data_IF_131833110551
#
_entry.id   IF_131833110551
#
_cell.length_a   1.000
_cell.length_b   1.000
_cell.length_c   1.000
_cell.angle_alpha   90.00
_cell.angle_beta   90.00
_cell.angle_gamma   90.00
#
_symmetry.space_group_name_H-M   'P 1'
#
loop_
_entity.id
_entity.type
_entity.pdbx_description
1 polymer ?
#
# COMPACT_ATOMS: atom_id res chain seq x y z
N UNK A 1 -57.25 21.95 -10.53
CA UNK A 1 -56.75 23.63 -10.14
C UNK A 1 -55.15 23.85 -9.73
N UNK A 2 -54.88 24.86 -10.99
CA UNK A 2 -54.81 26.06 -10.57
C UNK A 2 -52.91 26.20 -10.50
N UNK A 3 -52.54 26.48 -11.11
CA UNK A 3 -51.48 27.84 -11.54
C UNK A 3 -50.42 28.76 -10.79
N UNK A 4 -49.73 29.04 -11.00
CA UNK A 4 -48.49 30.29 -10.17
C UNK A 4 -47.01 30.08 -10.76
N UNK A 5 -47.24 30.63 -12.06
CA UNK A 5 -45.71 31.56 -12.40
C UNK A 5 -45.87 32.89 -11.93
N UNK A 6 -44.57 33.22 -11.79
CA UNK A 6 -43.82 34.42 -11.99
C UNK A 6 -42.56 34.40 -11.61
N UNK A 7 -41.19 34.50 -12.86
CA UNK A 7 -41.18 35.31 -13.79
C UNK A 7 -39.88 36.54 -12.97
N UNK A 8 -38.70 36.26 -13.52
CA UNK A 8 -38.06 37.71 -14.34
C UNK A 8 -37.31 39.10 -13.06
N UNK A 9 -36.03 39.01 -12.91
CA UNK A 9 -35.75 39.95 -13.11
C UNK A 9 -34.03 40.52 -13.26
N UNK A 10 -33.46 40.10 -14.84
CA UNK A 10 -32.28 41.07 -14.51
C UNK A 10 -31.76 41.98 -14.20
N UNK A 11 -30.70 42.47 -14.17
CA UNK A 11 -30.06 43.74 -14.30
C UNK A 11 -28.50 43.63 -14.60
N UNK A 12 -28.01 44.42 -15.81
CA UNK A 12 -26.99 44.05 -16.55
C UNK A 12 -26.55 45.87 -16.47
N UNK A 13 -25.70 46.33 -16.38
CA UNK A 13 -25.37 47.43 -16.00
C UNK A 13 -23.45 47.58 -16.31
N UNK A 14 -23.34 48.01 -17.55
CA UNK A 14 -22.26 48.68 -18.18
C UNK A 14 -21.23 49.96 -18.23
N UNK A 15 -20.50 50.00 -18.19
CA UNK A 15 -19.59 51.64 -18.50
C UNK A 15 -18.87 52.03 -17.54
N UNK A 16 -17.41 52.85 -17.97
CA UNK A 16 -16.56 53.19 -18.97
C UNK A 16 -15.24 53.46 -19.00
N UNK A 17 -14.72 53.46 -19.56
CA UNK A 17 -13.29 53.52 -19.90
C UNK A 17 -12.91 55.13 -19.41
N UNK A 18 -11.60 55.47 -18.71
CA UNK A 18 -11.14 56.88 -19.15
C UNK A 18 -9.54 56.48 -19.09
N UNK A 19 -8.85 56.38 -20.26
CA UNK A 19 -7.16 56.80 -20.24
C UNK A 19 -6.69 57.78 -19.72
N UNK A 20 -5.65 58.09 -19.27
CA UNK A 20 -4.48 58.82 -18.66
C UNK A 20 -3.39 58.79 -18.86
N UNK A 21 -2.48 59.29 -19.89
CA UNK A 21 -1.01 58.97 -20.23
C UNK A 21 -0.36 59.67 -19.07
N UNK A 22 0.80 58.79 -18.82
CA UNK A 22 2.21 60.14 -19.07
C UNK A 22 3.47 59.26 -18.04
N UNK A 23 4.44 58.68 -18.79
CA UNK A 23 5.62 58.69 -18.93
C UNK A 23 6.64 59.27 -17.61
N UNK A 24 7.46 57.93 -16.88
CA UNK A 24 8.95 58.27 -16.60
C UNK A 24 9.06 56.84 -16.14
N UNK A 25 10.26 55.71 -16.91
CA UNK A 25 11.42 56.40 -17.59
C UNK A 25 12.47 55.57 -16.40
N UNK A 26 12.73 54.42 -16.55
CA UNK A 26 13.95 53.64 -16.51
C UNK A 26 14.81 53.46 -15.08
N UNK A 27 15.08 52.30 -14.92
CA UNK A 27 16.37 51.45 -14.14
C UNK A 27 15.75 50.88 -13.20
N UNK A 28 15.47 49.87 -13.36
CA UNK A 28 15.37 48.32 -11.51
C UNK A 28 14.74 47.33 -12.46
N UNK A 29 15.56 47.13 -13.48
CA UNK A 29 15.30 45.54 -14.13
C UNK A 29 16.87 44.60 -14.41
N UNK A 30 17.94 44.91 -13.65
CA UNK A 30 19.21 44.05 -14.12
C UNK A 30 19.40 43.42 -13.06
N UNK A 31 18.79 43.74 -11.37
CA UNK A 31 19.78 42.80 -10.06
C UNK A 31 18.51 41.82 -9.82
N UNK A 32 17.50 41.62 -10.48
CA UNK A 32 16.45 40.75 -10.28
C UNK A 32 16.43 39.70 -10.93
N UNK A 33 17.25 39.70 -12.39
CA UNK A 33 17.45 38.41 -13.21
C UNK A 33 18.46 37.34 -12.53
N UNK A 34 19.56 37.80 -11.74
CA UNK A 34 20.48 37.17 -11.71
C UNK A 34 20.45 36.71 -10.18
N UNK A 35 19.36 37.03 -9.09
CA UNK A 35 19.09 36.84 -8.09
C UNK A 35 18.21 35.24 -8.48
N UNK A 36 17.39 35.20 -9.23
CA UNK A 36 16.21 34.21 -9.58
C UNK A 36 16.90 32.96 -10.30
N UNK A 37 18.25 33.46 -11.14
CA UNK A 37 19.02 32.05 -11.95
C UNK A 37 19.70 31.43 -10.99
N UNK A 38 20.38 32.26 -10.06
CA UNK A 38 21.36 31.97 -8.76
C UNK A 38 20.69 31.13 -7.98
N UNK A 39 19.23 31.11 -7.98
CA UNK A 39 18.25 30.43 -7.05
C UNK A 39 17.40 28.68 -7.88
N UNK A 40 17.58 29.33 -9.22
CA UNK A 40 16.67 27.66 -9.82
C UNK A 40 18.02 27.12 -9.84
N UNK A 41 19.18 27.37 -10.43
CA UNK A 41 20.57 26.58 -10.64
C UNK A 41 20.82 26.12 -9.10
N UNK A 42 20.94 26.61 -8.01
CA UNK A 42 20.91 26.14 -6.60
C UNK A 42 20.09 25.07 -6.47
N UNK A 43 18.74 25.11 -6.45
CA UNK A 43 17.41 24.68 -6.45
C UNK A 43 17.70 22.92 -7.19
N UNK A 44 18.28 23.31 -8.55
CA UNK A 44 18.58 21.78 -9.30
C UNK A 44 19.75 21.10 -9.30
N UNK A 45 20.82 21.87 -8.46
CA UNK A 45 21.65 21.29 -8.07
C UNK A 45 21.58 20.66 -7.21
N UNK A 46 20.75 21.15 -5.55
CA UNK A 46 20.20 20.40 -4.55
C UNK A 46 19.40 19.15 -4.64
N UNK A 47 18.53 19.46 -6.06
CA UNK A 47 17.73 17.88 -6.72
C UNK A 47 18.62 16.93 -7.14
N UNK A 48 19.74 17.12 -7.87
CA UNK A 48 20.51 16.42 -8.88
C UNK A 48 21.62 15.34 -7.94
N UNK A 49 22.09 16.42 -6.71
CA UNK A 49 22.69 15.64 -5.76
C UNK A 49 21.71 14.55 -4.75
N UNK A 50 20.98 15.12 -4.11
CA UNK A 50 19.57 14.28 -3.80
C UNK A 50 19.38 12.76 -4.18
N UNK A 51 18.76 13.27 -5.68
CA UNK A 51 18.70 11.76 -6.83
C UNK A 51 19.63 11.27 -6.60
N UNK A 52 20.96 11.76 -6.62
CA UNK A 52 22.22 10.71 -7.01
C UNK A 52 22.31 10.26 -5.57
N UNK A 53 22.55 10.91 -4.66
CA UNK A 53 22.78 10.50 -3.09
C UNK A 53 21.44 9.67 -2.79
N UNK A 54 20.37 9.20 -3.28
CA UNK A 54 19.37 8.25 -3.16
C UNK A 54 19.98 7.04 -3.94
N UNK A 55 19.88 7.33 -5.46
CA UNK A 55 20.64 6.71 -6.31
C UNK A 55 22.30 5.46 -5.74
N UNK A 56 22.78 6.42 -5.10
CA UNK A 56 24.06 6.03 -4.69
C UNK A 56 23.60 4.34 -3.51
N UNK A 57 23.07 5.33 -2.33
CA UNK A 57 22.57 4.41 -1.41
C UNK A 57 21.79 3.09 -1.85
N UNK A 58 20.77 3.01 -2.62
CA UNK A 58 20.49 2.14 -3.52
C UNK A 58 21.03 1.00 -3.72
N UNK A 59 22.49 1.40 -4.25
CA UNK A 59 23.46 0.51 -4.82
C UNK A 59 24.19 -0.49 -3.66
N UNK A 60 24.26 0.49 -2.83
CA UNK A 60 24.78 -0.09 -1.33
C UNK A 60 24.28 -1.41 -0.76
N UNK A 61 22.74 -1.32 -0.70
CA UNK A 61 22.04 -2.04 -0.33
C UNK A 61 22.17 -3.53 0.02
N UNK A 62 22.34 -4.63 0.54
CA UNK A 62 22.15 -5.93 0.13
C UNK A 62 21.38 -6.81 -0.64
N UNK A 63 21.39 -7.56 -1.40
CA UNK A 63 20.11 -7.63 -2.67
C UNK A 63 18.72 -8.05 -1.61
N UNK A 64 18.48 -8.95 -0.75
CA UNK A 64 17.69 -9.45 -0.46
C UNK A 64 16.27 -7.82 0.55
N UNK A 65 17.53 -6.97 0.70
CA UNK A 65 16.45 -6.16 1.07
C UNK A 65 16.10 -5.04 0.01
N UNK A 66 16.81 -5.03 -1.09
CA UNK A 66 16.12 -4.59 -2.39
C UNK A 66 14.80 -5.52 -2.91
N UNK A 67 15.34 -6.50 -3.25
CA UNK A 67 14.34 -7.28 -3.58
C UNK A 67 12.69 -7.26 -2.26
N UNK A 68 12.63 -6.96 -1.24
CA UNK A 68 11.74 -7.26 -0.21
C UNK A 68 11.27 -5.50 -0.39
N UNK A 69 12.24 -4.75 -0.82
CA UNK A 69 11.91 -2.79 -1.06
C UNK A 69 10.39 -2.98 -2.46
N UNK A 70 10.99 -3.40 -2.98
CA UNK A 70 10.23 -3.72 -4.73
C UNK A 70 9.09 -4.39 -4.54
N UNK A 71 9.12 -5.74 -3.73
CA UNK A 71 7.53 -6.87 -3.36
C UNK A 71 6.74 -5.99 -2.30
N UNK A 72 7.83 -5.27 -1.33
CA UNK A 72 6.19 -3.84 -0.87
C UNK A 72 5.88 -3.20 -1.38
N UNK A 73 6.56 -2.69 -2.40
CA UNK A 73 5.44 -1.36 -3.13
C UNK A 73 5.18 -2.19 -4.06
N UNK A 74 5.06 -2.55 -4.65
CA UNK A 74 4.14 -3.42 -5.73
C UNK A 74 2.89 -4.32 -4.87
N UNK A 75 2.77 -5.03 -3.64
CA UNK A 75 1.99 -5.36 -2.94
C UNK A 75 1.15 -4.56 -2.44
N UNK A 76 1.73 -3.37 -2.22
CA UNK A 76 1.19 -2.32 -0.99
C UNK A 76 -0.17 -1.70 -2.37
N UNK A 77 0.46 -1.43 -3.86
CA UNK A 77 0.13 -1.06 -4.67
C UNK A 77 -1.70 -1.72 -5.18
N UNK A 78 -0.77 -3.20 -5.28
CA UNK A 78 -2.14 -4.04 -5.73
C UNK A 78 -3.28 -4.37 -4.65
N UNK A 79 -2.76 -4.24 -3.45
CA UNK A 79 -3.79 -3.82 -2.08
C UNK A 79 -4.72 -2.36 -2.39
N UNK A 80 -4.06 -2.00 -2.52
CA UNK A 80 -4.96 -0.31 -2.36
C UNK A 80 -5.97 -0.81 -3.33
N UNK A 81 -5.55 -0.95 -4.88
CA UNK A 81 -6.97 -0.76 -5.71
C UNK A 81 -8.05 -2.13 -5.32
N UNK A 82 -7.23 -3.12 -4.69
CA UNK A 82 -7.99 -4.59 -4.45
C UNK A 82 -9.49 -4.59 -3.56
N UNK A 83 -8.74 -3.67 -2.43
CA UNK A 83 -9.81 -3.32 -1.07
C UNK A 83 -10.97 -2.31 -1.07
N UNK A 84 -11.11 -1.69 -2.33
CA UNK A 84 -11.97 -0.40 -3.03
C UNK A 84 -12.98 -1.70 -3.77
N UNK A 85 -13.82 -2.35 -2.84
CA UNK A 85 -14.98 -3.53 -3.75
C UNK A 85 -16.35 -3.15 -2.79
N UNK A 86 -17.23 -3.03 -3.63
CA UNK A 86 -18.75 -3.26 -3.32
C UNK A 86 -19.06 -3.62 -2.11
N UNK A 87 -18.23 -4.83 -1.42
CA UNK A 87 -18.73 -5.91 -0.42
C UNK A 87 -17.25 -5.87 0.67
N UNK A 88 -17.58 -6.88 1.84
CA UNK A 88 -16.75 -7.41 2.30
C UNK A 88 -15.80 -8.48 1.56
N UNK A 89 -16.70 -9.80 1.05
CA UNK A 89 -16.43 -10.69 0.68
C UNK A 89 -15.41 -10.58 -0.39
N UNK A 90 -15.88 -9.86 -1.32
CA UNK A 90 -15.22 -9.29 -2.86
C UNK A 90 -13.69 -8.80 -1.95
N UNK A 91 -13.85 -7.81 -0.94
CA UNK A 91 -13.01 -6.97 -0.67
C UNK A 91 -11.95 -7.71 -0.38
N UNK A 92 -12.14 -8.53 0.48
CA UNK A 92 -11.38 -9.61 1.53
C UNK A 92 -10.33 -10.60 0.28
N UNK A 93 -11.60 -11.10 -1.08
CA UNK A 93 -10.70 -11.70 -2.05
C UNK A 93 -9.37 -11.52 -2.51
N UNK A 94 -9.95 -10.07 -3.15
CA UNK A 94 -9.00 -8.85 -4.12
C UNK A 94 -7.82 -8.37 -3.37
N UNK A 95 -8.28 -7.95 -1.88
CA UNK A 95 -7.05 -7.85 -1.26
C UNK A 95 -6.07 -8.78 -0.69
N UNK A 96 -6.61 -10.04 -0.14
CA UNK A 96 -5.71 -11.03 -0.05
C UNK A 96 -4.99 -11.51 -1.18
N UNK A 97 -5.43 -11.80 -2.08
CA UNK A 97 -4.43 -12.17 -3.34
C UNK A 97 -3.21 -11.64 -3.16
N UNK A 98 -3.33 -10.25 -3.95
CA UNK A 98 -1.92 -9.59 -3.99
C UNK A 98 -1.23 -9.29 -2.34
N UNK A 99 -1.90 -9.60 -1.73
CA UNK A 99 -1.33 -9.93 0.11
C UNK A 99 -0.13 -11.06 -0.26
N UNK A 100 -1.19 -12.25 -0.37
CA UNK A 100 -0.68 -13.32 -0.70
C UNK A 100 0.76 -13.42 -1.41
N UNK A 101 0.38 -13.01 -2.38
CA UNK A 101 1.46 -12.66 -3.69
C UNK A 101 2.76 -12.14 -2.85
N UNK A 102 2.39 -11.08 -2.07
CA UNK A 102 4.27 -10.78 -1.66
C UNK A 102 4.43 -11.70 -0.71
N UNK A 103 3.71 -12.71 0.28
CA UNK A 103 4.09 -13.01 1.33
C UNK A 103 4.98 -13.95 0.33
N UNK A 104 4.69 -14.83 -0.89
CA UNK A 104 4.96 -16.02 -1.57
C UNK A 104 6.42 -15.76 -1.65
N UNK A 105 6.51 -13.87 -2.39
CA UNK A 105 7.58 -13.09 -2.93
C UNK A 105 8.60 -13.03 -1.91
N UNK A 106 8.43 -12.73 -0.54
CA UNK A 106 8.69 -12.28 0.39
C UNK A 106 10.03 -14.01 0.77
N UNK A 107 9.06 -15.13 0.89
CA UNK A 107 9.53 -16.57 1.11
C UNK A 107 10.86 -16.69 0.06
N UNK A 108 10.39 -16.63 -1.18
CA UNK A 108 11.53 -17.08 -1.88
C UNK A 108 12.68 -16.26 -1.63
N UNK A 109 12.13 -14.97 -1.61
CA UNK A 109 13.81 -14.08 -1.13
C UNK A 109 14.71 -14.87 0.27
N UNK A 110 13.80 -15.62 1.46
CA UNK A 110 14.28 -16.42 2.12
C UNK A 110 15.09 -17.49 1.52
N UNK A 111 13.98 -18.18 1.16
CA UNK A 111 14.56 -19.47 0.18
C UNK A 111 16.29 -19.23 -0.39
N UNK A 112 15.98 -18.33 -1.28
CA UNK A 112 17.59 -18.00 -2.17
C UNK A 112 18.73 -17.05 -1.34
N UNK A 113 18.17 -15.95 0.07
CA UNK A 113 19.06 -15.69 0.71
C UNK A 113 19.45 -16.18 2.23
N UNK A 114 18.76 -16.79 3.02
CA UNK A 114 18.66 -17.26 4.24
C UNK A 114 19.12 -18.54 4.36
N UNK A 115 20.02 -18.91 5.45
CA UNK A 115 20.71 -19.81 5.40
C UNK A 115 19.63 -20.54 6.58
N UNK A 116 18.87 -20.01 7.93
CA UNK A 116 18.90 -20.83 8.56
C UNK A 116 17.52 -21.77 7.87
N UNK A 117 17.71 -22.98 8.98
CA UNK A 117 16.60 -24.10 8.34
C UNK A 117 15.09 -24.15 8.46
N UNK A 118 15.61 -23.48 9.60
CA UNK A 118 13.92 -23.33 10.33
C UNK A 118 13.17 -22.49 9.94
N UNK A 119 13.69 -21.36 9.18
CA UNK A 119 13.14 -20.05 8.49
C UNK A 119 12.83 -20.28 7.36
N UNK A 120 13.99 -21.09 6.34
CA UNK A 120 13.69 -21.92 4.75
C UNK A 120 12.47 -22.66 5.02
N UNK A 121 12.52 -23.46 6.22
CA UNK A 121 11.18 -24.58 6.64
C UNK A 121 9.92 -23.90 6.22
N UNK A 122 10.14 -22.85 7.01
CA UNK A 122 8.81 -22.03 7.40
C UNK A 122 8.32 -21.52 5.98
N UNK A 123 9.36 -20.94 4.95
CA UNK A 123 9.26 -19.83 3.55
C UNK A 123 8.60 -20.85 2.67
N UNK A 124 9.01 -22.08 2.70
CA UNK A 124 8.82 -22.87 2.10
C UNK A 124 7.16 -23.11 2.02
N UNK A 125 6.63 -23.75 3.54
CA UNK A 125 5.52 -24.02 3.97
C UNK A 125 4.60 -22.60 3.57
N UNK A 126 4.87 -21.42 3.31
CA UNK A 126 3.96 -20.36 3.45
C UNK A 126 3.99 -20.33 2.13
N UNK A 127 4.58 -20.76 1.03
CA UNK A 127 4.91 -20.98 -0.26
C UNK A 127 3.58 -21.56 -0.71
N UNK A 128 3.79 -23.33 -0.32
CA UNK A 128 3.06 -23.77 -0.20
C UNK A 128 1.39 -23.73 -0.07
N UNK A 129 0.92 -23.41 1.18
CA UNK A 129 -0.31 -22.72 1.99
C UNK A 129 -0.66 -21.36 0.71
N UNK A 130 0.03 -20.60 0.66
CA UNK A 130 -0.67 -19.30 0.48
C UNK A 130 -1.07 -19.03 -1.10
N UNK A 131 -0.18 -20.42 -1.76
CA UNK A 131 -0.31 -20.57 -3.34
C UNK A 131 -1.59 -21.31 -3.52
N UNK A 132 -1.83 -22.06 -2.67
CA UNK A 132 -3.02 -23.13 -2.47
C UNK A 132 -4.81 -22.04 -2.03
N UNK A 133 -4.20 -21.42 -1.80
CA UNK A 133 -5.57 -20.39 -1.05
C UNK A 133 -5.34 -19.01 -1.75
N UNK A 134 -4.60 -18.52 -2.94
CA UNK A 134 -4.78 -17.62 -3.70
C UNK A 134 -5.67 -18.44 -4.74
N UNK A 135 -5.52 -19.92 -5.61
CA UNK A 135 -6.31 -20.26 -6.21
C UNK A 135 -7.40 -20.52 -5.48
N UNK A 136 -8.17 -20.72 -4.59
CA UNK A 136 -9.33 -20.65 -4.26
C UNK A 136 -10.03 -19.21 -4.16
N UNK A 137 -9.42 -18.37 -3.39
CA UNK A 137 -9.88 -16.91 -3.86
C UNK A 137 -10.39 -16.34 -5.16
N UNK A 138 -8.99 -16.84 -6.59
CA UNK A 138 -9.27 -16.49 -7.41
C UNK A 138 -10.27 -17.22 -8.46
N UNK A 139 -11.09 -18.75 -8.08
CA UNK A 139 -11.43 -19.84 -8.25
C UNK A 139 -13.18 -19.25 -8.00
N UNK A 140 -13.34 -18.39 -6.14
CA UNK A 140 -14.52 -17.75 -5.93
C UNK A 140 -14.57 -16.58 -6.57
N UNK A 141 -13.96 -15.78 -6.94
CA UNK A 141 -14.42 -14.71 -7.53
C UNK A 141 -15.04 -14.56 -8.91
N UNK A 142 -14.07 -15.33 -9.68
CA UNK A 142 -15.28 -15.87 -10.76
C UNK A 142 -16.26 -16.12 -10.91
N UNK A 143 -16.38 -17.35 -9.83
CA UNK A 143 -18.06 -17.58 -9.64
C UNK A 143 -18.69 -16.46 -9.23
N UNK A 144 -18.00 -15.59 -8.31
CA UNK A 144 -19.01 -14.95 -7.49
C UNK A 144 -19.26 -13.41 -7.69
N UNK A 145 -18.15 -12.84 -7.70
CA UNK A 145 -18.12 -11.22 -7.77
C UNK A 145 -19.20 -10.60 -8.42
N UNK A 146 -19.48 -10.73 -9.99
CA UNK A 146 -20.64 -10.38 -10.09
C UNK A 146 -22.19 -10.59 -9.43
N UNK A 147 -22.03 -11.62 -9.05
CA UNK A 147 -23.67 -11.72 -8.10
C UNK A 147 -23.51 -11.11 -6.63
N UNK A 148 -22.39 -10.85 -6.12
CA UNK A 148 -22.71 -10.73 -5.30
C UNK A 148 -23.00 -8.69 -4.56
N UNK A 149 -23.93 -8.61 -4.20
CA UNK A 149 -24.65 -7.41 -4.13
C UNK A 149 -23.59 -5.98 -2.84
N UNK A 150 -24.20 -4.82 -3.72
CA UNK A 150 -23.09 -3.87 -2.96
C UNK A 150 -23.87 -4.42 -1.59
N UNK A 151 -22.56 -3.47 -0.53
CA UNK A 151 -22.92 -3.33 0.73
C UNK A 151 -23.22 -2.25 0.94
N UNK A 152 -24.63 -1.50 1.97
CA UNK A 152 -24.82 -0.13 2.04
C UNK A 152 -23.31 0.08 2.89
N UNK A 153 -22.96 -0.40 3.42
CA UNK A 153 -21.38 0.17 4.14
C UNK A 153 -20.66 -0.13 3.47
N UNK A 154 -20.58 0.28 2.75
CA UNK A 154 -19.13 -0.21 1.15
C UNK A 154 -18.14 0.27 2.07
N UNK A 155 -18.34 2.17 1.83
CA UNK A 155 -17.17 2.67 2.63
C UNK A 155 -16.61 2.60 3.82
N UNK A 156 -17.28 1.96 4.84
CA UNK A 156 -16.90 1.87 6.01
C UNK A 156 -15.77 0.27 6.13
N UNK A 157 -16.21 -0.48 5.44
CA UNK A 157 -15.62 -1.49 4.96
C UNK A 157 -14.50 -1.26 4.83
N UNK A 158 -14.19 -0.15 3.44
CA UNK A 158 -12.61 -0.14 2.50
C UNK A 158 -11.99 0.76 3.28
N UNK A 159 -12.78 1.52 4.26
CA UNK A 159 -12.08 2.64 5.21
C UNK A 159 -11.38 0.99 6.57
N UNK A 160 -12.01 0.48 7.26
CA UNK A 160 -11.44 -0.55 7.80
C UNK A 160 -10.21 -1.14 7.42
N UNK A 161 -10.49 -1.61 6.14
CA UNK A 161 -9.00 -1.83 5.57
C UNK A 161 -7.81 -1.55 5.21
N UNK A 162 -8.28 0.24 5.22
CA UNK A 162 -7.04 0.79 4.97
C UNK A 162 -6.54 1.46 6.10
N UNK A 163 -7.32 1.28 7.01
CA UNK A 163 -6.86 1.66 8.84
C UNK A 163 -5.94 0.68 9.01
N UNK A 164 -6.50 -0.68 9.07
CA UNK A 164 -5.87 -2.05 9.76
C UNK A 164 -4.84 -2.95 8.99
N UNK A 165 -5.06 -2.85 7.98
CA UNK A 165 -4.61 -3.84 7.05
C UNK A 165 -3.27 -3.45 6.06
N UNK A 166 -3.50 -2.07 6.17
CA UNK A 166 -2.41 -1.57 5.24
C UNK A 166 -1.76 -0.40 6.79
N UNK A 167 -2.32 -0.91 7.98
CA UNK A 167 -1.47 0.09 9.01
C UNK A 167 -0.11 -0.46 9.41
N UNK A 168 0.44 -2.00 9.26
CA UNK A 168 1.68 -2.55 9.53
C UNK A 168 2.42 -2.17 8.25
N UNK A 169 2.04 -1.01 6.94
CA UNK A 169 3.48 -1.05 5.81
C UNK A 169 4.62 -0.93 7.33
N UNK A 170 5.13 0.20 7.78
CA UNK A 170 5.94 1.24 8.35
C UNK A 170 7.10 -0.34 9.29
N UNK A 171 5.80 -1.03 10.07
CA UNK A 171 6.55 -2.34 10.49
C UNK A 171 7.37 -3.32 9.65
N UNK A 172 6.99 -3.37 8.68
CA UNK A 172 7.29 -4.47 7.76
C UNK A 172 7.91 -3.44 6.98
N UNK A 173 8.57 -2.93 6.74
CA UNK A 173 9.47 -1.64 6.10
C UNK A 173 11.01 -1.77 6.74
N UNK A 174 10.11 -1.47 8.28
CA UNK A 174 11.78 -1.50 9.03
C UNK A 174 12.44 -3.20 9.56
N UNK A 175 11.26 -3.68 9.41
CA UNK A 175 11.82 -5.17 9.56
C UNK A 175 12.73 -5.92 8.42
N UNK A 176 12.50 -5.30 7.35
CA UNK A 176 13.01 -5.84 6.25
C UNK A 176 14.73 -5.46 6.13
N UNK A 177 14.55 -4.37 6.96
CA UNK A 177 16.04 -3.54 6.89
C UNK A 177 17.25 -4.29 7.66
N UNK A 178 17.31 -5.27 7.49
CA UNK A 178 18.41 -6.12 8.22
C UNK A 178 19.30 -7.12 7.49
N UNK A 179 20.48 -6.29 7.85
CA UNK A 179 21.51 -6.84 7.26
C UNK A 179 21.71 -8.84 6.75
N UNK A 180 21.18 -9.39 7.87
CA UNK A 180 20.69 -10.65 8.03
C UNK A 180 19.50 -11.18 7.57
N UNK A 181 19.44 -12.03 6.02
CA UNK A 181 18.67 -12.24 5.29
C UNK A 181 17.46 -12.83 6.30
N UNK A 182 17.93 -14.01 7.17
CA UNK A 182 16.96 -14.71 8.06
C UNK A 182 16.12 -14.15 9.03
N UNK A 183 16.55 -12.97 9.60
CA UNK A 183 16.63 -12.04 10.50
C UNK A 183 15.27 -10.56 9.76
N UNK A 184 15.87 -10.72 8.64
CA UNK A 184 14.61 -9.32 7.60
C UNK A 184 13.51 -10.33 7.42
N UNK A 185 13.68 -11.46 7.22
CA UNK A 185 12.47 -12.17 6.61
C UNK A 185 11.50 -12.64 7.86
N UNK A 186 12.11 -12.93 9.34
CA UNK A 186 11.22 -12.92 10.66
C UNK A 186 10.95 -11.51 10.57
N UNK A 187 11.56 -10.39 11.18
CA UNK A 187 10.98 -9.31 11.06
C UNK A 187 9.94 -8.44 10.28
N UNK A 188 10.06 -8.90 8.75
CA UNK A 188 9.16 -8.48 7.81
C UNK A 188 7.94 -9.25 7.50
N UNK A 189 8.05 -10.55 8.22
CA UNK A 189 6.73 -11.06 8.18
C UNK A 189 5.96 -11.64 9.54
N UNK A 190 6.63 -10.87 9.95
CA UNK A 190 5.88 -10.89 11.31
C UNK A 190 4.54 -9.54 11.09
N UNK A 191 4.79 -8.42 10.62
CA UNK A 191 3.36 -7.27 10.62
C UNK A 191 2.78 -7.60 9.09
N UNK A 192 3.52 -8.62 8.50
CA UNK A 192 2.94 -8.87 7.07
C UNK A 192 1.88 -9.97 7.58
N UNK A 193 2.28 -11.05 8.29
CA UNK A 193 0.76 -11.76 8.57
C UNK A 193 -0.05 -11.12 9.85
N UNK A 194 0.37 -10.41 10.52
CA UNK A 194 -0.56 -9.52 11.32
C UNK A 194 -1.61 -8.94 10.17
N UNK A 195 -1.26 -8.51 9.28
CA UNK A 195 -2.05 -7.68 8.59
C UNK A 195 -3.23 -8.70 7.38
N UNK A 196 -2.65 -10.14 7.10
CA UNK A 196 -3.26 -10.96 6.63
C UNK A 196 -4.54 -11.35 8.13
N UNK A 197 -4.60 -11.65 8.76
CA UNK A 197 -4.88 -11.70 10.28
C UNK A 197 -6.18 -10.27 10.48
N UNK A 198 -5.60 -9.20 10.42
CA UNK A 198 -6.46 -7.93 10.15
C UNK A 198 -7.84 -7.99 9.11
N UNK A 199 -7.20 -8.31 8.09
CA UNK A 199 -7.74 -8.61 6.74
C UNK A 199 -9.24 -9.79 7.21
N UNK A 200 -8.86 -10.80 7.63
CA UNK A 200 -9.63 -11.75 7.86
C UNK A 200 -10.44 -11.51 8.84
N UNK A 201 -10.06 -10.71 10.04
CA UNK A 201 -10.94 -10.15 11.28
C UNK A 201 -11.80 -9.23 10.76
N UNK A 202 -11.64 -7.78 9.60
CA UNK A 202 -12.52 -7.32 9.15
C UNK A 202 -13.68 -8.33 8.12
N UNK A 203 -12.90 -9.13 7.39
CA UNK A 203 -14.29 -10.09 6.88
C UNK A 203 -15.14 -10.97 7.26
N UNK A 204 -14.10 -11.52 9.26
CA UNK A 204 -15.44 -12.41 9.85
C UNK A 204 -16.43 -11.00 10.20
N UNK A 205 -16.15 -9.72 10.74
CA UNK A 205 -17.11 -8.97 10.87
C UNK A 205 -17.95 -8.53 10.03
N UNK A 206 -17.75 -7.83 8.74
CA UNK A 206 -18.59 -7.65 7.60
C UNK A 206 -19.15 -9.09 6.44
N UNK A 207 -18.32 -9.98 6.27
CA UNK A 207 -18.41 -10.64 5.03
C UNK A 207 -19.91 -11.32 5.75
N UNK A 208 -20.30 -11.84 4.70
CA UNK A 208 -21.40 -12.54 4.51
C UNK A 208 -21.60 -14.02 3.81
N UNK A 209 -20.86 -14.10 3.03
CA UNK A 209 -20.45 -15.59 2.53
C UNK A 209 -19.53 -16.81 3.27
N UNK A 210 -20.07 -17.65 3.26
CA UNK A 210 -19.87 -18.77 4.25
C UNK A 210 -18.73 -19.13 3.87
N UNK A 211 -17.87 -19.39 2.50
CA UNK A 211 -16.84 -19.74 1.95
C UNK A 211 -15.68 -18.77 2.44
N UNK A 212 -15.82 -17.36 2.35
CA UNK A 212 -14.81 -16.64 2.62
C UNK A 212 -14.97 -15.93 4.06
N UNK A 213 -15.73 -16.51 4.67
CA UNK A 213 -16.08 -16.63 6.35
C UNK A 213 -15.02 -17.94 7.02
N UNK A 214 -15.20 -18.53 6.58
CA UNK A 214 -13.67 -19.96 6.36
C UNK A 214 -13.12 -19.88 6.40
N UNK A 215 -12.34 -19.52 4.87
CA UNK A 215 -11.03 -18.88 4.43
C UNK A 215 -10.53 -17.86 5.30
N UNK A 216 -11.20 -16.64 6.08
CA UNK A 216 -10.71 -16.07 6.85
C UNK A 216 -10.24 -16.78 8.31
N UNK A 217 -11.58 -17.37 8.85
CA UNK A 217 -11.11 -18.58 10.05
C UNK A 217 -9.53 -19.44 9.57
N UNK A 218 -9.33 -19.66 8.67
CA UNK A 218 -8.52 -21.00 8.29
C UNK A 218 -7.09 -20.34 8.16
N UNK A 219 -6.62 -18.69 7.21
CA UNK A 219 -5.93 -17.68 7.46
C UNK A 219 -5.27 -17.17 9.21
N UNK A 220 -6.34 -16.95 9.69
CA UNK A 220 -5.79 -16.80 11.27
C UNK A 220 -5.48 -17.63 12.12
N UNK A 221 -5.84 -18.82 12.04
CA UNK A 221 -5.65 -20.16 12.33
C UNK A 221 -4.04 -20.96 11.98
N UNK A 222 -3.75 -20.49 10.33
CA UNK A 222 -2.64 -20.88 10.37
C UNK A 222 -1.29 -20.00 10.39
N UNK A 223 -1.81 -18.52 10.34
CA UNK A 223 -0.47 -17.67 10.58
C UNK A 223 -0.08 -17.14 11.60
N UNK A 224 -1.08 -17.14 12.86
CA UNK A 224 -0.93 -17.00 13.95
C UNK A 224 0.30 -18.00 14.99
N UNK A 225 0.66 -18.89 14.81
CA UNK A 225 1.45 -20.27 15.10
C UNK A 225 2.71 -19.71 14.43
N UNK A 226 2.38 -19.30 13.28
CA UNK A 226 3.98 -18.47 12.17
C UNK A 226 4.46 -17.81 12.83
N UNK A 227 3.79 -16.67 12.95
CA UNK A 227 4.01 -15.10 13.95
C UNK A 227 4.79 -16.03 14.88
N UNK A 228 3.95 -16.67 15.80
CA UNK A 228 4.78 -16.98 16.97
C UNK A 228 6.06 -17.91 16.67
N UNK A 229 5.86 -18.82 15.98
CA UNK A 229 7.46 -19.16 16.06
C UNK A 229 8.70 -18.83 15.34
N UNK A 230 8.11 -17.23 14.42
CA UNK A 230 9.37 -16.59 13.84
C UNK A 230 9.67 -15.47 15.64
N UNK A 231 8.77 -15.11 16.32
CA UNK A 231 8.95 -14.21 17.36
C UNK A 231 10.31 -15.26 18.52
N UNK A 232 9.65 -16.46 19.29
CA UNK A 232 10.47 -17.53 19.50
C UNK A 232 12.03 -17.98 18.55
N UNK A 233 12.20 -17.46 17.31
CA UNK A 233 13.11 -17.64 16.38
C UNK A 233 13.90 -16.26 17.10
N UNK A 234 13.27 -15.50 16.51
CA UNK A 234 14.28 -13.91 16.90
C UNK A 234 14.70 -14.07 18.05
N UNK A 235 14.23 -14.41 18.98
CA UNK A 235 14.38 -14.29 20.35
C UNK A 235 15.67 -15.18 20.80
N UNK A 236 15.71 -15.71 20.09
CA UNK A 236 17.11 -16.64 20.03
C UNK A 236 18.46 -16.43 19.45
N UNK A 237 18.30 -15.35 18.79
CA UNK A 237 18.92 -14.43 17.86
C UNK A 237 19.68 -13.15 18.49
N UNK A 238 18.99 -12.52 19.26
CA UNK A 238 19.23 -11.54 20.29
C UNK A 238 20.48 -11.79 21.97
N UNK A 239 21.21 -13.14 21.35
CA UNK A 239 22.39 -13.62 22.37
C UNK A 239 23.66 -13.91 21.49
#
# INVERSE_FOLDING_TARGET
LALGMTACTKNDTTQTARAASSSHATSANARSADASMTQAQSMHHMASTAATQSQMQSQSQPPHIMAYMDIMNKMHQAMSAGVQAKNADVGFAKGMIPHHEGAIAMAKVQLQYGKDAEMKALAQKIVDTQQSEIKYMQAWLAKNEDSQPAASNAKEITQAYQQKAMGNHDAMMQGIMDANPDIAFAKGMIPHHQGAIDMATIEQTYGKNPAMLALAKQIKQAQTPEIKQMQDWLSKQAH
#
